data_IF_290415317726
#
_entry.id   IF_290415317726
#
_cell.length_a   1.000
_cell.length_b   1.000
_cell.length_c   1.000
_cell.angle_alpha   90.00
_cell.angle_beta   90.00
_cell.angle_gamma   90.00
#
_symmetry.space_group_name_H-M   'P 1'
#
loop_
_entity.id
_entity.type
_entity.pdbx_description
1 polymer ?
#
# COMPACT_ATOMS: atom_id res chain seq x y z
N UNK A 1 41.00 28.48 3.99
CA UNK A 1 39.72 27.97 3.81
C UNK A 1 38.97 28.46 2.72
N UNK A 2 38.91 28.19 1.15
CA UNK A 2 37.56 28.32 0.46
C UNK A 2 36.44 28.91 0.73
N UNK A 3 36.06 27.51 1.30
CA UNK A 3 34.47 27.89 1.92
C UNK A 3 33.97 28.63 2.88
N UNK A 4 34.80 28.92 3.82
CA UNK A 4 34.04 29.57 4.49
C UNK A 4 33.50 31.56 3.62
N UNK A 5 34.06 31.96 2.75
CA UNK A 5 32.95 33.08 2.17
C UNK A 5 32.04 32.77 1.97
N UNK A 6 31.60 31.74 1.85
CA UNK A 6 30.21 32.02 1.32
C UNK A 6 28.85 30.23 2.02
N UNK A 7 29.66 30.63 2.70
CA UNK A 7 28.78 29.91 4.08
C UNK A 7 27.96 30.21 4.81
N UNK A 8 27.96 31.91 5.09
CA UNK A 8 26.56 32.75 5.33
C UNK A 8 25.27 32.33 5.01
N UNK A 9 25.61 31.77 3.48
CA UNK A 9 24.25 31.21 2.83
C UNK A 9 23.41 30.07 3.94
N UNK A 10 24.01 29.26 4.48
CA UNK A 10 23.34 28.24 4.89
C UNK A 10 22.07 28.79 5.91
N UNK A 11 22.97 30.42 6.57
CA UNK A 11 22.22 30.99 7.65
C UNK A 11 20.24 31.00 7.00
N UNK A 12 20.29 31.19 5.41
CA UNK A 12 19.07 31.67 4.82
C UNK A 12 17.69 30.22 4.76
N UNK A 13 18.73 29.01 5.37
CA UNK A 13 17.81 27.61 5.59
C UNK A 13 17.01 28.08 6.98
N UNK A 14 15.64 27.75 6.67
CA UNK A 14 14.86 27.91 7.86
C UNK A 14 14.38 25.99 8.15
N UNK A 15 14.46 26.31 9.25
CA UNK A 15 14.21 25.06 10.49
C UNK A 15 12.72 24.77 10.11
N UNK A 16 12.30 23.66 9.85
CA UNK A 16 11.04 23.07 9.80
C UNK A 16 10.80 21.66 11.06
N UNK A 17 11.03 22.30 11.84
CA UNK A 17 10.50 21.16 13.07
C UNK A 17 9.27 20.52 13.40
N UNK A 18 8.36 20.04 13.05
CA UNK A 18 7.22 19.50 13.54
C UNK A 18 7.00 19.42 14.71
N UNK A 19 6.04 19.80 15.65
CA UNK A 19 5.81 20.19 17.28
C UNK A 19 6.07 18.41 17.50
N UNK A 20 6.87 18.37 18.87
CA UNK A 20 6.73 17.39 19.89
C UNK A 20 5.22 16.74 20.01
N UNK A 21 5.13 15.51 20.53
CA UNK A 21 3.84 14.89 20.94
C UNK A 21 2.53 15.06 19.76
N UNK A 22 3.19 15.48 19.09
CA UNK A 22 1.98 15.71 17.69
C UNK A 22 2.09 14.30 16.96
N UNK A 23 0.69 13.61 16.20
CA UNK A 23 1.24 12.62 14.76
C UNK A 23 1.77 13.44 13.84
N UNK A 24 2.55 12.84 12.89
CA UNK A 24 2.95 13.30 11.75
C UNK A 24 2.23 12.62 10.62
N UNK A 25 1.23 13.54 9.79
CA UNK A 25 0.80 12.98 8.62
C UNK A 25 1.70 13.20 7.68
N UNK A 26 2.21 12.21 6.53
CA UNK A 26 2.40 12.94 5.43
C UNK A 26 1.71 12.29 4.38
N UNK A 27 1.11 13.25 3.54
CA UNK A 27 -0.25 12.56 2.87
C UNK A 27 0.66 12.89 1.25
N UNK A 28 0.51 11.67 0.26
CA UNK A 28 1.03 11.50 -1.00
C UNK A 28 -0.15 11.82 -2.20
N UNK A 29 -0.20 12.38 -2.85
CA UNK A 29 -1.09 12.78 -3.91
C UNK A 29 -0.80 12.36 -5.13
N UNK A 30 -1.31 11.37 -6.43
CA UNK A 30 -0.94 11.42 -7.89
C UNK A 30 -1.56 13.00 -8.49
N UNK A 31 0.14 13.33 -8.96
CA UNK A 31 -0.10 14.65 -10.17
C UNK A 31 -0.44 14.83 -10.75
N UNK A 32 -1.82 15.18 -11.42
CA UNK A 32 -2.20 14.81 -12.48
C UNK A 32 -2.71 13.64 -12.78
N UNK A 33 -2.92 12.69 -11.57
CA UNK A 33 -3.19 11.22 -12.53
C UNK A 33 -4.80 10.78 -13.21
N UNK A 34 -4.98 11.81 -13.39
CA UNK A 34 -6.48 11.98 -14.27
C UNK A 34 -5.78 11.41 -15.71
N UNK A 35 -4.96 12.39 -16.24
CA UNK A 35 -4.30 12.15 -17.54
C UNK A 35 -3.44 11.02 -17.48
N UNK A 36 -2.48 10.73 -16.23
CA UNK A 36 -2.28 9.52 -16.07
C UNK A 36 -2.93 8.17 -16.49
N UNK A 37 -3.54 8.02 -15.83
CA UNK A 37 -4.58 6.76 -16.12
C UNK A 37 -5.12 6.99 -17.13
N UNK A 38 -5.12 8.07 -18.11
CA UNK A 38 -5.55 7.47 -19.32
C UNK A 38 -4.89 7.14 -20.32
N UNK A 39 -3.59 8.00 -20.34
CA UNK A 39 -2.65 7.49 -21.16
C UNK A 39 -2.09 5.89 -20.79
N UNK A 40 -2.02 5.60 -19.94
CA UNK A 40 -1.58 3.82 -19.45
C UNK A 40 -2.87 3.12 -19.33
N UNK A 41 -4.34 3.71 -19.69
CA UNK A 41 -5.30 2.72 -19.67
C UNK A 41 -5.54 1.88 -19.00
N UNK A 42 -5.86 2.62 -17.76
CA UNK A 42 -6.87 2.20 -16.64
C UNK A 42 -8.13 2.15 -16.64
N UNK A 43 -8.83 0.70 -15.65
CA UNK A 43 -9.82 0.39 -15.92
C UNK A 43 -10.82 1.17 -15.20
N UNK A 44 -11.97 1.62 -15.62
CA UNK A 44 -12.83 2.15 -15.34
C UNK A 44 -13.91 1.90 -14.53
N UNK A 45 -14.12 2.21 -13.12
CA UNK A 45 -14.10 2.63 -12.45
C UNK A 45 -13.04 2.59 -11.45
N UNK A 46 -12.56 1.58 -11.48
CA UNK A 46 -11.35 0.91 -10.85
C UNK A 46 -10.29 -0.05 -11.13
N UNK A 47 -8.87 0.38 -10.87
CA UNK A 47 -8.17 -0.54 -11.89
C UNK A 47 -7.45 -1.47 -10.64
N UNK A 48 -7.42 -2.98 -10.58
CA UNK A 48 -7.02 -3.43 -9.25
C UNK A 48 -5.17 -2.99 -9.74
N UNK A 49 -4.53 -3.25 -10.65
CA UNK A 49 -3.40 -3.23 -11.14
C UNK A 49 -2.27 -1.98 -10.58
N UNK A 50 -3.28 -0.77 -10.97
CA UNK A 50 -2.65 0.39 -10.10
C UNK A 50 -3.03 0.88 -8.81
N UNK A 51 -3.95 0.26 -7.86
CA UNK A 51 -4.17 0.16 -6.66
C UNK A 51 -3.26 -0.61 -5.78
N UNK A 52 -3.36 -1.93 -6.69
CA UNK A 52 -2.12 -2.62 -6.06
C UNK A 52 -0.51 -2.39 -6.17
N UNK A 53 -0.63 -1.85 -6.85
CA UNK A 53 0.88 -0.97 -7.36
C UNK A 53 1.30 0.43 -6.46
N UNK A 54 -0.03 1.04 -5.73
CA UNK A 54 0.00 1.66 -4.73
C UNK A 54 0.38 1.36 -3.51
N UNK A 55 -0.51 0.57 -3.00
CA UNK A 55 -0.15 -0.41 -1.38
C UNK A 55 0.84 -0.94 -2.19
N UNK A 56 1.72 -1.66 -3.12
CA UNK A 56 3.26 -2.38 -2.47
C UNK A 56 4.23 -1.21 -2.74
N UNK A 57 3.73 0.55 -3.45
CA UNK A 57 5.01 0.90 -3.33
C UNK A 57 5.14 1.51 -1.85
N UNK A 58 3.79 1.90 -0.85
CA UNK A 58 3.24 2.28 0.21
C UNK A 58 3.97 1.20 1.51
N UNK A 59 3.85 0.09 0.96
CA UNK A 59 4.34 -1.11 2.14
C UNK A 59 6.13 -0.84 2.44
N UNK A 60 6.46 -0.74 0.66
CA UNK A 60 7.74 -0.68 1.25
C UNK A 60 8.35 0.53 1.92
N UNK A 61 7.27 1.83 1.68
CA UNK A 61 7.98 3.07 2.13
C UNK A 61 7.35 2.43 4.13
N UNK A 62 6.74 1.68 4.60
CA UNK A 62 6.33 1.04 5.81
C UNK A 62 7.53 0.10 6.32
N UNK A 63 8.61 -0.59 5.23
CA UNK A 63 9.27 -1.31 5.65
C UNK A 63 10.27 -0.88 5.79
N UNK A 64 10.61 0.56 5.44
CA UNK A 64 12.01 1.11 5.53
C UNK A 64 11.69 2.43 6.72
N UNK A 65 10.12 2.60 6.75
CA UNK A 65 10.33 3.62 8.09
C UNK A 65 9.56 3.27 9.20
N UNK A 66 10.11 2.70 10.30
CA UNK A 66 9.28 1.95 10.91
C UNK A 66 8.70 2.46 12.29
N UNK A 67 8.78 3.54 11.75
CA UNK A 67 8.09 5.39 12.85
C UNK A 67 6.67 5.16 12.38
N UNK A 68 6.23 4.44 11.26
CA UNK A 68 5.15 4.66 10.82
C UNK A 68 4.12 3.40 11.03
N UNK A 69 3.45 4.01 11.58
CA UNK A 69 2.17 2.89 12.65
C UNK A 69 1.02 2.42 11.84
N UNK A 70 0.38 3.29 10.89
CA UNK A 70 -0.88 3.22 9.62
C UNK A 70 -0.64 3.97 8.85
N UNK A 71 -0.77 3.03 7.38
CA UNK A 71 -0.99 4.12 6.24
C UNK A 71 -2.10 4.03 5.97
N UNK A 72 -2.47 4.58 5.31
CA UNK A 72 -4.48 4.56 4.02
C UNK A 72 -3.78 5.28 3.38
N UNK A 73 -4.45 4.72 2.19
CA UNK A 73 -4.48 4.73 0.50
C UNK A 73 -5.92 4.64 -0.15
N UNK A 74 -6.16 5.61 -0.66
CA UNK A 74 -7.38 5.48 -1.91
C UNK A 74 -7.08 5.94 -3.14
N UNK A 75 -7.57 5.62 -4.53
CA UNK A 75 -7.48 5.94 -5.77
C UNK A 75 -5.94 6.47 -6.21
N UNK A 76 -5.33 7.73 -5.93
CA UNK A 76 -4.04 8.12 -6.12
C UNK A 76 -3.34 8.46 -5.07
N UNK A 77 -4.13 8.32 -4.06
CA UNK A 77 -3.55 9.05 -2.31
C UNK A 77 -2.67 8.32 -1.67
N UNK A 78 -2.23 8.51 -0.67
CA UNK A 78 -1.59 7.58 0.00
C UNK A 78 -1.29 8.77 1.37
N UNK A 79 -1.67 7.99 2.95
CA UNK A 79 -1.14 8.79 3.79
C UNK A 79 -0.38 7.81 5.20
N UNK A 80 0.48 8.74 5.01
CA UNK A 80 1.56 7.98 6.23
C UNK A 80 1.47 8.55 7.60
N UNK A 81 1.03 7.68 8.52
CA UNK A 81 1.01 8.02 10.19
C UNK A 81 2.31 8.01 10.44
N UNK A 82 3.27 8.72 11.18
CA UNK A 82 3.95 9.12 12.15
C UNK A 82 3.97 8.65 13.71
N UNK A 83 4.20 7.85 14.45
CA UNK A 83 4.30 7.78 15.83
C UNK A 83 4.37 9.02 16.53
N UNK A 84 3.59 9.84 17.39
CA UNK A 84 3.97 11.35 18.48
C UNK A 84 5.36 11.07 18.52
N UNK A 85 6.31 10.33 19.26
CA UNK A 85 7.60 10.15 19.90
C UNK A 85 8.44 10.12 18.56
N UNK A 86 8.26 9.80 17.14
CA UNK A 86 9.28 10.13 16.12
C UNK A 86 10.38 11.18 16.57
N UNK A 87 11.66 10.75 16.20
CA UNK A 87 12.63 11.56 16.18
C UNK A 87 13.73 11.88 14.54
N UNK A 88 12.91 10.84 13.68
CA UNK A 88 13.37 10.45 12.67
C UNK A 88 13.63 11.97 11.96
N UNK A 89 14.82 12.08 11.15
CA UNK A 89 14.99 13.13 10.76
C UNK A 89 15.28 14.62 12.05
N UNK A 90 15.23 14.43 13.15
CA UNK A 90 15.22 15.37 13.70
C UNK A 90 13.66 16.23 13.91
N UNK A 91 12.87 15.22 13.34
CA UNK A 91 10.93 15.96 13.25
C UNK A 91 11.65 17.04 11.89
N UNK A 92 12.17 17.56 10.99
CA UNK A 92 12.10 18.10 10.01
C UNK A 92 11.06 17.74 8.50
N UNK A 93 10.07 18.44 8.85
CA UNK A 93 9.10 18.04 7.88
C UNK A 93 9.35 18.03 6.76
N UNK A 94 10.21 18.90 5.52
CA UNK A 94 10.66 18.96 4.52
C UNK A 94 11.94 17.40 4.23
N UNK A 95 12.49 16.96 5.32
CA UNK A 95 13.44 15.93 5.77
C UNK A 95 12.01 14.97 5.11
N UNK A 96 11.13 14.28 6.24
CA UNK A 96 10.28 13.30 6.54
C UNK A 96 9.64 13.53 4.62
N UNK A 97 9.12 14.36 4.58
CA UNK A 97 8.08 14.46 3.28
C UNK A 97 9.15 14.10 2.02
N UNK A 98 9.98 14.60 1.81
CA UNK A 98 10.67 14.64 0.55
C UNK A 98 11.38 12.84 0.76
N UNK A 99 11.80 12.15 1.62
CA UNK A 99 12.52 11.37 1.61
C UNK A 99 11.13 10.34 1.39
N UNK A 100 9.51 10.16 1.83
CA UNK A 100 8.75 9.78 1.88
C UNK A 100 8.26 9.80 0.49
N UNK A 101 8.22 10.86 -0.35
CA UNK A 101 7.23 10.67 -1.72
C UNK A 101 8.50 10.25 -2.93
N UNK A 102 9.81 10.84 -2.54
CA UNK A 102 10.98 9.89 -2.92
C UNK A 102 10.72 8.77 -3.56
N UNK A 103 10.87 8.25 -2.12
CA UNK A 103 10.97 6.06 -1.85
C UNK A 103 9.58 6.03 -2.59
N UNK A 104 8.34 6.52 -2.16
CA UNK A 104 7.03 6.02 -2.82
C UNK A 104 7.35 6.05 -4.13
N UNK A 105 7.70 7.07 -4.75
CA UNK A 105 7.54 7.11 -6.13
C UNK A 105 8.90 6.49 -7.12
N UNK A 106 9.95 6.26 -6.25
CA UNK A 106 11.03 5.30 -6.74
C UNK A 106 10.50 4.00 -6.91
N UNK A 107 9.52 3.25 -5.61
CA UNK A 107 8.99 2.20 -5.56
C UNK A 107 7.68 1.89 -6.16
N UNK A 108 6.94 2.73 -6.87
CA UNK A 108 6.11 2.99 -7.83
C UNK A 108 6.76 2.63 -9.29
N UNK A 109 7.67 3.13 -10.01
CA UNK A 109 8.59 3.48 -11.08
C UNK A 109 9.00 1.71 -10.70
N UNK A 110 9.92 1.31 -9.77
CA UNK A 110 10.66 0.08 -9.66
C UNK A 110 9.47 -0.61 -9.96
N UNK A 111 8.04 -1.01 -9.59
CA UNK A 111 7.31 -2.10 -9.18
C UNK A 111 6.39 -2.16 -10.36
N UNK A 112 6.43 -1.32 -11.20
CA UNK A 112 5.79 -1.06 -12.41
C UNK A 112 5.12 -2.06 -13.05
N UNK A 113 6.44 -3.02 -14.01
CA UNK A 113 6.35 -3.88 -14.60
C UNK A 113 5.65 -5.41 -14.17
N UNK A 114 5.66 -5.35 -12.77
CA UNK A 114 5.17 -6.43 -11.96
C UNK A 114 3.67 -6.56 -11.55
N UNK A 115 2.64 -5.19 -11.94
CA UNK A 115 1.66 -5.15 -11.95
C UNK A 115 0.80 -4.36 -13.64
N UNK A 116 1.79 -4.03 -14.08
CA UNK A 116 1.44 -3.79 -15.24
C UNK A 116 2.47 -3.67 -16.53
N UNK A 117 2.21 -5.76 -16.75
CA UNK A 117 2.94 -6.40 -17.29
C UNK A 117 3.11 -6.04 -19.15
N UNK A 118 2.39 -6.06 -19.29
CA UNK A 118 1.97 -5.37 -20.89
C UNK A 118 2.28 -3.95 -21.04
N UNK A 119 1.36 -3.02 -20.34
CA UNK A 119 1.67 -1.97 -20.85
C UNK A 119 3.64 -1.14 -20.04
N UNK A 120 3.73 -0.39 -20.63
CA UNK A 120 4.94 0.11 -19.97
C UNK A 120 4.85 1.21 -19.70
N UNK A 121 5.36 1.93 -18.87
CA UNK A 121 5.29 3.07 -17.90
C UNK A 121 5.82 3.89 -19.46
N UNK A 122 4.95 4.87 -20.00
CA UNK A 122 4.90 5.96 -20.78
C UNK A 122 5.71 7.27 -20.64
N UNK A 123 5.87 7.58 -19.17
CA UNK A 123 6.25 8.58 -18.45
C UNK A 123 6.78 8.71 -17.18
N UNK A 124 7.69 9.08 -16.64
CA UNK A 124 7.73 9.07 -15.02
C UNK A 124 6.34 9.17 -14.13
N UNK A 125 5.59 9.22 -13.07
CA UNK A 125 4.71 9.62 -12.47
C UNK A 125 5.34 10.86 -11.53
N UNK A 126 4.61 11.31 -10.73
CA UNK A 126 4.73 12.48 -10.38
C UNK A 126 3.91 12.39 -8.85
N UNK A 127 3.97 12.83 -8.14
CA UNK A 127 3.47 13.23 -6.36
C UNK A 127 3.56 13.99 -5.78
N UNK A 128 2.83 14.64 -5.21
CA UNK A 128 2.60 15.76 -4.39
C UNK A 128 2.61 14.97 -2.88
N UNK A 129 3.23 16.10 -2.39
CA UNK A 129 3.23 15.52 -0.59
C UNK A 129 3.04 16.96 -0.01
N UNK A 130 2.72 16.49 1.23
CA UNK A 130 2.21 17.63 2.57
C UNK A 130 2.34 17.23 3.95
N UNK A 131 3.04 17.34 4.59
CA UNK A 131 3.32 17.22 6.16
C UNK A 131 1.96 17.80 6.87
N UNK A 132 0.85 17.27 7.90
CA UNK A 132 -0.01 17.79 8.68
C UNK A 132 0.06 17.49 9.91
N UNK A 133 0.05 18.01 10.92
CA UNK A 133 0.39 17.54 12.22
C UNK A 133 -1.07 17.48 13.24
N UNK A 134 -1.46 16.32 13.92
CA UNK A 134 -2.38 16.50 14.90
C UNK A 134 -2.27 16.20 16.30
N UNK A 135 -2.83 16.89 17.20
CA UNK A 135 -2.03 17.02 18.04
C UNK A 135 -3.01 16.05 18.97
N UNK A 136 -4.29 15.62 18.81
CA UNK A 136 -4.62 14.10 19.49
C UNK A 136 -5.10 13.22 18.39
N UNK A 137 -5.03 12.51 19.59
CA UNK A 137 -5.53 10.96 18.77
C UNK A 137 -7.29 11.26 18.28
N UNK A 138 -7.86 11.79 18.71
CA UNK A 138 -9.14 12.04 18.09
C UNK A 138 -8.99 12.67 16.62
N UNK A 139 -7.78 13.81 16.52
CA UNK A 139 -8.03 14.37 15.47
C UNK A 139 -7.03 13.39 14.28
N UNK A 140 -6.51 12.50 14.75
CA UNK A 140 -6.19 11.30 13.41
C UNK A 140 -7.12 10.86 13.26
N UNK A 141 -8.15 10.29 14.17
CA UNK A 141 -9.40 9.88 14.04
C UNK A 141 -10.00 10.38 12.57
N UNK A 142 -10.30 11.51 13.33
CA UNK A 142 -10.91 12.33 12.69
C UNK A 142 -10.74 12.65 11.41
N UNK A 143 -9.51 12.57 11.08
CA UNK A 143 -8.53 12.95 9.76
C UNK A 143 -8.60 11.10 9.02
N UNK A 144 -8.46 10.50 9.22
CA UNK A 144 -8.79 9.06 8.66
C UNK A 144 -10.26 8.66 8.03
N UNK A 145 -10.88 8.91 9.32
CA UNK A 145 -12.32 8.97 8.68
C UNK A 145 -12.80 9.41 7.84
N UNK A 146 -12.17 10.88 7.57
CA UNK A 146 -12.30 12.00 6.58
C UNK A 146 -11.67 11.43 5.16
N UNK A 147 -10.69 11.08 5.51
CA UNK A 147 -10.31 10.04 4.20
C UNK A 147 -10.80 8.98 3.32
N UNK A 148 -11.83 8.04 4.73
CA UNK A 148 -12.53 6.95 4.29
C UNK A 148 -13.90 7.06 3.31
N UNK A 149 -14.26 8.32 4.19
CA UNK A 149 -15.63 9.03 3.56
C UNK A 149 -15.55 9.31 2.61
N UNK A 150 -14.28 9.85 1.95
CA UNK A 150 -14.25 10.62 0.85
C UNK A 150 -13.74 9.53 -0.60
N UNK A 151 -13.25 8.51 0.39
CA UNK A 151 -12.79 6.46 -0.54
C UNK A 151 -14.84 6.88 -1.00
N UNK A 152 -15.27 6.49 -0.10
CA UNK A 152 -16.65 5.80 -0.19
C UNK A 152 -17.59 7.07 -1.23
N UNK A 153 -17.88 7.88 -1.24
CA UNK A 153 -18.06 9.04 -2.14
C UNK A 153 -17.75 9.20 -3.46
N UNK A 154 -16.55 8.84 -3.97
CA UNK A 154 -16.02 9.29 -4.65
C UNK A 154 -16.04 7.84 -5.07
N UNK A 155 -15.86 6.24 -5.03
CA UNK A 155 -15.94 5.27 -5.75
C UNK A 155 -17.47 5.31 -5.72
N UNK A 156 -18.63 5.56 -4.90
CA UNK A 156 -19.94 5.92 -5.59
C UNK A 156 -20.39 6.26 -6.48
N UNK A 157 -20.10 7.76 -6.76
CA UNK A 157 -19.77 8.61 -7.79
C UNK A 157 -19.56 7.87 -9.20
N UNK A 158 -18.13 7.42 -8.94
CA UNK A 158 -17.12 6.67 -10.19
C UNK A 158 -17.88 5.50 -11.04
N UNK A 159 -18.49 4.46 -9.85
CA UNK A 159 -19.33 3.90 -10.18
C UNK A 159 -20.45 3.69 -11.14
N UNK A 160 -21.34 4.84 -10.77
CA UNK A 160 -22.26 5.56 -11.15
C UNK A 160 -22.10 5.92 -12.85
N UNK A 161 -21.46 7.08 -12.85
CA UNK A 161 -20.47 7.79 -14.16
C UNK A 161 -20.20 7.24 -14.85
N UNK A 162 -19.15 5.86 -14.50
CA UNK A 162 -18.54 5.13 -15.46
C UNK A 162 -19.75 3.63 -16.00
N UNK A 163 -20.72 3.12 -15.07
CA UNK A 163 -21.48 2.62 -15.73
C UNK A 163 -22.53 3.39 -16.67
N UNK A 164 -22.74 4.25 -16.59
CA UNK A 164 -23.49 5.32 -17.55
C UNK A 164 -22.72 5.35 -18.73
N UNK A 165 -21.29 5.67 -18.73
CA UNK A 165 -20.89 5.99 -20.12
C UNK A 165 -20.39 4.41 -20.65
N UNK A 166 -20.23 3.76 -20.17
CA UNK A 166 -19.54 2.51 -20.54
C UNK A 166 -21.10 1.46 -21.26
N UNK A 167 -21.88 1.48 -19.97
CA UNK A 167 -23.09 0.14 -20.58
C UNK A 167 -24.43 1.06 -20.79
N UNK A 168 -24.69 2.53 -21.21
CA UNK A 168 -25.63 3.28 -21.48
C UNK A 168 -25.20 3.93 -22.76
N UNK A 169 -23.61 4.73 -22.95
CA UNK A 169 -23.54 5.00 -23.83
C UNK A 169 -23.38 6.22 -23.45
N UNK A 170 -23.51 7.01 -22.22
CA UNK A 170 -23.89 8.52 -22.24
C UNK A 170 -22.40 8.51 -22.43
N UNK A 171 -22.12 10.36 -23.02
CA UNK A 171 -21.29 11.06 -22.90
C UNK A 171 -20.41 11.61 -21.60
N UNK A 172 -19.17 11.65 -21.27
CA UNK A 172 -19.56 12.38 -20.20
C UNK A 172 -20.03 13.67 -19.26
N UNK A 173 -20.46 14.88 -20.31
CA UNK A 173 -21.55 15.64 -20.13
C UNK A 173 -22.50 15.12 -19.54
N UNK A 174 -23.61 14.20 -20.04
CA UNK A 174 -24.63 13.41 -20.16
C UNK A 174 -24.95 12.86 -18.78
N UNK A 175 -23.52 12.19 -18.11
CA UNK A 175 -23.40 11.36 -17.10
C UNK A 175 -22.92 11.99 -16.08
N UNK A 176 -22.39 13.24 -16.24
CA UNK A 176 -22.32 14.41 -15.06
C UNK A 176 -23.73 14.82 -14.83
N UNK A 177 -24.30 15.53 -15.95
CA UNK A 177 -25.73 15.82 -15.33
C UNK A 177 -26.83 15.40 -14.59
N UNK A 178 -26.80 14.15 -15.49
CA UNK A 178 -27.46 12.97 -14.90
C UNK A 178 -27.50 12.67 -13.37
N UNK A 179 -25.69 12.57 -12.91
CA UNK A 179 -25.71 12.58 -11.07
C UNK A 179 -25.86 13.50 -10.86
N UNK A 180 -26.08 15.06 -11.16
CA UNK A 180 -25.83 16.21 -10.73
C UNK A 180 -26.94 16.41 -9.57
N UNK A 181 -26.88 16.58 -8.30
CA UNK A 181 -27.97 16.97 -7.06
C UNK A 181 -28.23 15.99 -6.57
N UNK A 182 -28.14 14.22 -6.97
CA UNK A 182 -28.29 12.93 -6.93
C UNK A 182 -27.99 12.92 -5.28
N UNK A 183 -28.69 12.12 -4.20
CA UNK A 183 -27.93 11.80 -3.06
C UNK A 183 -27.41 10.46 -3.26
N UNK A 184 -26.69 9.64 -1.76
CA UNK A 184 -25.90 8.46 -2.32
C UNK A 184 -26.92 7.31 -2.10
N UNK A 185 -28.66 7.80 -1.70
CA UNK A 185 -29.46 6.85 -1.78
C UNK A 185 -29.64 6.54 -3.39
N UNK A 186 -30.05 7.65 -4.30
CA UNK A 186 -30.38 7.75 -5.31
C UNK A 186 -29.20 6.91 -6.31
N UNK A 187 -27.92 7.37 -6.00
CA UNK A 187 -27.02 6.54 -6.80
C UNK A 187 -27.41 5.24 -6.16
N UNK A 188 -27.36 4.43 -5.33
CA UNK A 188 -27.63 3.36 -5.02
C UNK A 188 -28.45 2.68 -5.97
N UNK A 189 -29.74 3.19 -5.96
CA UNK A 189 -30.59 2.70 -6.47
C UNK A 189 -30.50 3.15 -8.05
N UNK A 190 -29.81 3.91 -8.90
CA UNK A 190 -29.69 4.06 -10.05
C UNK A 190 -28.91 2.52 -10.20
N UNK A 191 -28.11 2.36 -9.49
CA UNK A 191 -27.06 1.17 -9.61
C UNK A 191 -27.71 -0.36 -9.74
N UNK A 192 -28.70 -0.27 -8.90
CA UNK A 192 -29.47 -1.20 -8.84
C UNK A 192 -30.43 -1.47 -9.61
N UNK A 193 -30.74 -0.59 -10.24
CA UNK A 193 -32.36 -0.87 -10.79
C UNK A 193 -32.00 -1.12 -12.58
N UNK A 194 -31.15 0.23 -12.78
CA UNK A 194 -31.24 0.30 -13.96
C UNK A 194 -29.47 -0.81 -14.46
N UNK A 195 -28.67 -1.13 -13.60
CA UNK A 195 -27.30 -2.18 -14.14
C UNK A 195 -27.16 -3.14 -13.29
N UNK A 196 -28.00 -3.73 -12.25
CA UNK A 196 -28.47 -4.61 -12.07
C UNK A 196 -27.31 -4.97 -10.72
N UNK A 197 -26.82 -4.39 -10.05
CA UNK A 197 -25.51 -3.68 -9.61
C UNK A 197 -25.52 -3.02 -7.97
N UNK A 198 -25.50 -4.14 -6.87
CA UNK A 198 -25.49 -4.03 -5.75
C UNK A 198 -24.12 -3.25 -5.12
N UNK A 199 -23.96 -2.10 -5.34
CA UNK A 199 -22.42 -1.82 -4.97
C UNK A 199 -22.02 -2.23 -3.41
N UNK A 200 -22.88 -2.65 -2.44
CA UNK A 200 -22.13 -3.25 -1.02
C UNK A 200 -21.71 -4.84 -1.33
N UNK A 201 -21.92 -5.03 -2.57
CA UNK A 201 -21.49 -6.41 -3.10
C UNK A 201 -19.77 -5.86 -3.91
N UNK A 202 -19.60 -4.75 -4.16
CA UNK A 202 -18.40 -4.57 -4.80
C UNK A 202 -17.38 -4.77 -3.77
N UNK A 203 -15.92 -4.93 -4.60
CA UNK A 203 -14.73 -5.51 -3.45
C UNK A 203 -14.49 -4.58 -2.44
N UNK A 204 -14.35 -4.73 -1.25
CA UNK A 204 -14.23 -4.20 0.04
C UNK A 204 -12.97 -2.51 -0.62
N UNK A 205 -11.60 -3.14 -1.30
CA UNK A 205 -10.67 -2.73 -1.39
C UNK A 205 -11.15 -0.85 -2.24
N UNK A 206 -12.09 -1.17 -3.18
CA UNK A 206 -12.72 -0.28 -4.11
C UNK A 206 -13.85 0.90 -2.88
N UNK A 207 -14.16 0.45 -1.97
CA UNK A 207 -15.21 0.96 -0.97
C UNK A 207 -14.81 1.37 0.39
N UNK A 208 -13.56 1.26 0.67
CA UNK A 208 -13.17 1.50 2.04
C UNK A 208 -11.31 1.89 1.92
N UNK A 209 -11.10 1.41 0.68
CA UNK A 209 -9.48 1.91 0.50
C UNK A 209 -8.65 0.72 1.11
N UNK A 210 -7.30 1.25 1.04
CA UNK A 210 -6.34 -0.02 1.75
C UNK A 210 -5.73 0.68 2.87
N UNK A 211 -5.59 0.13 4.04
CA UNK A 211 -5.60 -0.50 5.29
C UNK A 211 -3.97 -1.05 5.45
N UNK A 212 -2.36 -0.09 5.94
CA UNK A 212 -1.86 -1.01 6.15
C UNK A 212 -1.23 -0.59 7.73
N UNK A 213 -1.02 -1.99 8.24
CA UNK A 213 -0.36 -1.77 9.68
C UNK A 213 1.19 -3.12 9.84
N UNK A 214 2.09 -2.73 10.94
CA UNK A 214 2.92 -3.71 11.50
C UNK A 214 2.24 -4.95 11.74
N UNK A 215 2.29 -5.80 11.55
CA UNK A 215 2.03 -7.08 11.92
C UNK A 215 2.15 -7.28 13.23
N UNK A 216 1.60 -7.95 13.93
CA UNK A 216 1.52 -8.31 15.27
C UNK A 216 3.24 -9.47 15.30
N UNK A 217 4.38 -8.80 15.55
CA UNK A 217 5.27 -10.65 16.06
C UNK A 217 4.76 -12.02 16.41
N UNK A 218 4.44 -12.81 15.87
CA UNK A 218 3.35 -13.49 16.14
C UNK A 218 2.65 -14.45 15.35
N UNK A 219 2.15 -13.60 14.17
CA UNK A 219 1.16 -14.94 13.20
C UNK A 219 2.13 -15.13 12.32
N UNK A 220 2.51 -16.63 12.70
CA UNK A 220 3.31 -18.06 11.96
C UNK A 220 1.80 -18.09 10.90
N UNK A 221 1.73 -17.99 9.66
CA UNK A 221 1.61 -18.53 8.67
C UNK A 221 1.89 -20.28 8.75
N UNK A 222 0.87 -20.59 8.69
CA UNK A 222 1.34 -22.16 8.06
C UNK A 222 1.31 -22.21 6.85
N UNK A 223 2.62 -22.47 5.81
CA UNK A 223 2.22 -22.64 4.65
C UNK A 223 1.34 -23.76 3.85
N UNK A 224 0.63 -22.90 3.27
CA UNK A 224 -0.71 -23.81 2.55
C UNK A 224 0.38 -24.20 1.48
N UNK A 225 0.70 -25.52 1.48
CA UNK A 225 1.64 -26.50 0.82
C UNK A 225 -0.22 -26.94 -0.07
N UNK A 226 0.07 -26.65 -1.46
CA UNK A 226 -0.70 -26.88 -2.59
C UNK A 226 -0.86 -28.32 -2.51
N UNK A 227 -2.21 -28.89 -2.38
CA UNK A 227 -2.39 -30.66 -2.34
C UNK A 227 -1.80 -31.47 -2.14
N UNK A 228 -2.16 -31.94 -1.35
CA UNK A 228 -2.83 -33.67 -0.75
C UNK A 228 -3.65 -34.08 0.26
N UNK A 229 -4.36 -34.24 0.32
CA UNK A 229 -5.59 -35.15 1.08
C UNK A 229 -4.88 -36.13 2.14
N UNK A 230 -4.89 -36.29 3.38
CA UNK A 230 -4.78 -37.48 3.88
C UNK A 230 -5.70 -37.32 5.29
N UNK A 231 -6.53 -38.99 4.94
CA UNK A 231 -7.75 -38.97 6.37
C UNK A 231 -6.92 -39.53 7.26
N UNK A 232 -7.46 -39.35 8.42
CA UNK A 232 -6.75 -40.24 9.39
C UNK A 232 -7.37 -41.20 10.43
N UNK A 233 -6.80 -42.13 10.01
CA UNK A 233 -7.04 -43.76 10.47
C UNK A 233 -5.95 -44.79 10.49
N UNK A 234 -5.39 -45.90 10.55
CA UNK A 234 -4.76 -46.24 12.14
C UNK A 234 -4.28 -47.46 11.82
N UNK A 235 -3.24 -47.47 12.72
CA UNK A 235 -2.43 -49.01 13.53
C UNK A 235 -1.54 -49.68 12.21
N UNK A 236 -0.21 -49.83 13.19
CA UNK A 236 0.08 -50.83 13.55
C UNK A 236 1.71 -51.16 13.01
N UNK A 237 2.85 -51.40 13.91
CA UNK A 237 4.03 -51.67 13.79
C UNK A 237 4.26 -52.77 13.07
N UNK A 238 5.33 -53.31 12.03
CA UNK A 238 6.17 -54.27 12.96
C UNK A 238 7.81 -53.96 12.15
N UNK A 239 8.47 -54.37 12.50
CA UNK A 239 10.45 -54.62 12.28
C UNK A 239 10.99 -55.29 11.06
N UNK A 240 11.65 -54.60 10.21
CA UNK A 240 12.87 -55.67 10.15
C UNK A 240 13.95 -54.87 9.56
N UNK A 241 15.68 -54.83 10.21
CA UNK A 241 16.94 -54.59 9.75
C UNK A 241 17.16 -54.89 8.29
N UNK A 242 18.35 -54.45 7.96
CA UNK A 242 18.95 -54.49 6.73
C UNK A 242 19.86 -55.34 5.86
N UNK A 243 20.27 -55.61 4.55
CA UNK A 243 20.70 -55.71 4.04
C UNK A 243 21.87 -55.40 2.43
N UNK A 244 23.22 -55.05 3.12
CA UNK A 244 24.34 -53.97 1.66
C UNK A 244 24.02 -55.04 0.65
N UNK A 245 24.09 -54.29 -0.69
CA UNK A 245 25.78 -54.87 -1.09
C UNK A 245 25.71 -53.61 -2.64
N UNK A 246 26.65 -53.24 -2.64
CA UNK A 246 28.39 -53.61 -3.51
C UNK A 246 27.65 -52.72 -4.96
N UNK A 247 28.87 -51.71 -4.97
CA UNK A 247 29.50 -51.06 -6.08
C UNK A 247 29.95 -51.57 -7.35
N UNK A 248 29.83 -50.95 -8.55
CA UNK A 248 31.04 -49.99 -8.73
C UNK A 248 31.22 -49.28 -10.02
N UNK A 249 31.10 -47.59 -9.49
CA UNK A 249 32.51 -46.71 -10.15
C UNK A 249 32.48 -46.89 -11.58
N UNK A 250 32.30 -45.69 -12.26
CA UNK A 250 33.37 -45.93 -13.60
C UNK A 250 33.13 -44.27 -13.57
N UNK A 251 34.64 -43.75 -13.84
CA UNK A 251 35.14 -42.52 -13.84
C UNK A 251 35.08 -42.32 -15.65
N UNK A 252 34.70 -40.89 -16.32
CA UNK A 252 35.46 -39.89 -16.37
C UNK A 252 35.37 -39.05 -17.18
N UNK A 253 35.35 -37.48 -17.49
CA UNK A 253 35.95 -36.23 -16.72
C UNK A 253 34.94 -34.98 -17.04
N UNK A 254 35.25 -33.98 -16.11
CA UNK A 254 35.56 -32.62 -16.31
C UNK A 254 35.44 -32.01 -17.47
N UNK A 255 34.40 -30.84 -16.83
CA UNK A 255 34.52 -29.53 -18.00
C UNK A 255 34.12 -28.46 -16.39
N UNK A 256 34.97 -27.59 -16.28
CA UNK A 256 35.44 -27.04 -15.47
C UNK A 256 34.23 -25.30 -15.52
N UNK A 257 33.32 -25.35 -14.93
CA UNK A 257 32.91 -24.07 -14.47
C UNK A 257 33.40 -23.29 -13.02
N UNK A 258 34.09 -22.32 -12.90
CA UNK A 258 34.88 -21.33 -12.34
C UNK A 258 33.36 -21.08 -11.13
N UNK A 259 33.44 -21.16 -10.02
CA UNK A 259 32.69 -21.18 -8.86
C UNK A 259 33.05 -19.38 -8.00
N UNK A 260 31.94 -18.84 -8.28
CA UNK A 260 32.16 -17.26 -7.79
C UNK A 260 32.03 -17.40 -6.34
N UNK A 261 32.61 -17.25 -5.85
CA UNK A 261 32.04 -17.47 -3.83
C UNK A 261 31.69 -15.79 -3.41
N UNK A 262 30.71 -15.27 -3.64
CA UNK A 262 30.13 -14.24 -3.20
C UNK A 262 29.54 -14.53 -1.64
N UNK A 263 30.25 -14.64 -0.88
CA UNK A 263 30.06 -14.90 0.57
C UNK A 263 30.01 -13.18 0.54
N UNK A 264 28.02 -12.77 0.57
CA UNK A 264 27.64 -11.42 1.43
C UNK A 264 27.15 -12.18 2.22
N UNK A 265 27.65 -12.33 3.61
CA UNK A 265 26.90 -12.32 4.99
C UNK A 265 26.19 -11.21 5.14
N UNK A 266 24.89 -10.97 4.58
CA UNK A 266 24.34 -9.54 5.07
C UNK A 266 23.13 -10.23 5.86
N UNK A 267 23.37 -10.47 7.46
CA UNK A 267 22.74 -10.43 8.07
C UNK A 267 20.87 -10.21 7.88
N UNK A 268 19.98 -11.04 7.29
CA UNK A 268 19.03 -10.83 6.74
C UNK A 268 18.14 -10.37 8.18
N UNK A 269 18.00 -8.92 8.45
CA UNK A 269 17.39 -8.27 9.41
C UNK A 269 15.60 -8.47 8.68
N UNK A 270 15.15 -9.20 9.00
CA UNK A 270 13.69 -9.55 8.73
C UNK A 270 12.89 -8.32 8.78
N UNK A 271 12.50 -7.71 7.66
CA UNK A 271 11.72 -6.39 7.50
C UNK A 271 10.46 -6.91 8.18
N UNK A 272 9.63 -6.12 8.78
CA UNK A 272 8.45 -6.54 9.68
C UNK A 272 7.27 -6.71 8.66
N UNK A 273 6.93 -7.66 8.78
CA UNK A 273 6.00 -7.71 7.89
C UNK A 273 4.62 -6.72 7.94
N UNK A 274 3.98 -6.37 6.62
CA UNK A 274 2.89 -5.28 7.22
C UNK A 274 1.68 -5.94 6.39
N UNK A 275 0.55 -6.14 7.43
CA UNK A 275 -0.73 -6.71 6.96
C UNK A 275 -1.57 -5.36 6.04
N UNK A 276 -2.12 -5.93 5.04
CA UNK A 276 -3.34 -5.03 4.30
C UNK A 276 -4.68 -5.39 4.46
N UNK A 277 -5.39 -4.12 4.87
CA UNK A 277 -7.03 -4.50 5.87
C UNK A 277 -7.81 -3.67 4.45
N UNK A 278 -8.90 -4.25 4.47
CA UNK A 278 -10.09 -3.06 3.94
C UNK A 278 -11.21 -3.12 4.73
N UNK A 279 -11.00 -2.68 5.77
CA UNK A 279 -11.85 -2.37 6.68
C UNK A 279 -12.27 -1.32 6.94
N UNK A 280 -13.56 -0.70 7.64
CA UNK A 280 -14.43 0.33 8.48
C UNK A 280 -13.04 0.76 8.98
N UNK A 281 -12.72 1.75 9.05
CA UNK A 281 -11.95 2.84 9.74
C UNK A 281 -12.77 3.94 10.64
N UNK A 282 -13.53 4.25 10.63
CA UNK A 282 -14.23 5.05 11.10
C UNK A 282 -15.28 4.79 12.29
N UNK A 283 -15.71 3.38 12.61
CA UNK A 283 -16.62 3.02 13.76
C UNK A 283 -15.41 2.80 14.89
N UNK A 284 -15.46 2.34 15.96
CA UNK A 284 -14.70 2.15 17.10
C UNK A 284 -13.77 0.64 16.64
N UNK A 285 -14.51 -0.26 15.92
CA UNK A 285 -14.47 -2.03 16.41
C UNK A 285 -13.16 -2.07 15.91
N UNK A 286 -12.14 -1.16 14.52
CA UNK A 286 -10.79 -1.39 14.20
C UNK A 286 -9.69 -0.74 15.24
N UNK A 287 -10.25 0.43 16.12
CA UNK A 287 -9.57 0.62 17.02
C UNK A 287 -9.39 0.05 18.15
N UNK A 288 -10.32 -1.09 18.21
CA UNK A 288 -10.38 -1.15 19.41
C UNK A 288 -9.66 -3.13 19.42
N UNK A 289 -9.57 -3.46 18.31
CA UNK A 289 -8.76 -4.69 17.95
C UNK A 289 -7.32 -4.47 17.35
N UNK A 290 -7.11 -2.96 17.30
CA UNK A 290 -5.21 -2.33 16.79
C UNK A 290 -5.52 -1.32 17.62
N UNK A 291 -5.92 -1.35 18.62
CA UNK A 291 -5.38 -0.47 19.86
C UNK A 291 -4.02 0.11 20.28
N UNK A 292 -2.95 -0.66 20.17
CA UNK A 292 -1.58 -0.59 19.92
C UNK A 292 -1.25 0.68 18.87
N UNK A 293 -1.84 0.86 17.72
CA UNK A 293 -1.52 2.05 16.78
C UNK A 293 -1.42 3.35 17.92
N UNK A 294 -2.76 3.85 18.40
CA UNK A 294 -2.71 5.04 19.59
C UNK A 294 -1.97 4.93 20.36
N UNK A 295 -1.68 3.95 21.04
CA UNK A 295 -0.90 4.06 22.33
C UNK A 295 0.65 3.93 22.08
N UNK A 296 0.91 3.54 20.60
CA UNK A 296 2.87 3.35 20.26
C UNK A 296 3.28 4.76 20.81
N UNK A 297 3.94 4.79 22.04
CA UNK A 297 5.07 5.45 22.92
C UNK A 297 6.02 5.43 22.01
#
# INVERSE_FOLDING_TARGET
MAKSKFEYVKQFESEDKCLPNCWIVVRIDGKSFHRFSDVHHFVKPNDDRALNLMTKAAQCVMEEYKDIVLSYGQSDEYSFVFKKNTSVFNRRGSKIMSNIVSYFSSCYVFYWSRFFNVQPLQYPPSFDSRVVLYPSDKNLRDYLSWRQADCHINNLYNTCFWKLVQDKGFTPAQSQERLKGTMSSDKNELLYQEFNTNYNNLPDVYRKGSILIPSKEGSILIPVRKGSILIPSKEKAVESKPMNSTYPNTKEPHRGSVSFSNSLDHGTKMNPKIDVLHVDLIGEKFWEEHSNILTSR
#
